data_IF_444084966227
#
_entry.id   IF_444084966227
#
_cell.length_a   1.000
_cell.length_b   1.000
_cell.length_c   1.000
_cell.angle_alpha   90.00
_cell.angle_beta   90.00
_cell.angle_gamma   90.00
#
_symmetry.space_group_name_H-M   'P 1'
#
loop_
_entity.id
_entity.type
_entity.pdbx_description
1 polymer ?
#
# COMPACT_ATOMS: atom_id res chain seq x y z
N UNK A 1 22.61 -15.59 -26.19
CA UNK A 1 21.41 -16.17 -26.73
C UNK A 1 20.10 -15.45 -25.55
N UNK A 2 19.73 -14.51 -25.65
CA UNK A 2 18.33 -13.78 -24.85
C UNK A 2 17.38 -14.50 -25.04
N UNK A 3 16.95 -14.74 -23.42
CA UNK A 3 15.59 -15.98 -23.24
C UNK A 3 14.36 -14.98 -23.55
N UNK A 4 14.02 -15.03 -24.56
CA UNK A 4 12.47 -14.78 -24.60
C UNK A 4 11.62 -15.12 -23.62
N UNK A 5 11.46 -14.88 -22.75
CA UNK A 5 10.69 -14.95 -21.65
C UNK A 5 9.37 -14.55 -22.30
N UNK A 6 8.13 -15.76 -22.59
CA UNK A 6 7.40 -15.92 -23.13
C UNK A 6 5.93 -15.29 -22.94
N UNK A 7 5.56 -14.46 -23.92
CA UNK A 7 4.39 -12.78 -23.38
C UNK A 7 3.13 -13.51 -22.66
N UNK A 8 3.05 -15.19 -23.01
CA UNK A 8 2.03 -15.90 -22.09
C UNK A 8 2.16 -16.18 -20.45
N UNK A 9 3.34 -15.76 -20.31
CA UNK A 9 3.41 -15.93 -18.55
C UNK A 9 3.18 -14.58 -18.18
N UNK A 10 3.39 -13.86 -19.02
CA UNK A 10 3.41 -12.73 -18.02
C UNK A 10 1.84 -12.20 -17.63
N UNK A 11 0.94 -12.56 -18.65
CA UNK A 11 -0.47 -12.57 -19.19
C UNK A 11 -1.29 -13.00 -17.61
N UNK A 12 -0.54 -14.30 -17.09
CA UNK A 12 -0.73 -15.02 -16.36
C UNK A 12 -0.89 -14.67 -14.82
N UNK A 13 0.45 -13.65 -15.03
CA UNK A 13 0.91 -12.97 -13.65
C UNK A 13 -0.16 -11.78 -13.37
N UNK A 14 -0.23 -10.80 -14.39
CA UNK A 14 -1.30 -10.08 -14.47
C UNK A 14 -2.76 -11.07 -13.64
N UNK A 15 -3.15 -10.67 -12.61
CA UNK A 15 -4.03 -11.95 -11.64
C UNK A 15 -5.36 -10.39 -12.18
N UNK A 16 -5.97 -10.85 -12.62
CA UNK A 16 -7.86 -9.99 -12.63
C UNK A 16 -7.71 -8.80 -11.07
N UNK A 17 -7.33 -9.39 -10.04
CA UNK A 17 -7.34 -8.18 -9.07
C UNK A 17 -6.53 -7.01 -8.74
N UNK A 18 -5.20 -7.59 -10.07
CA UNK A 18 -4.11 -6.48 -9.91
C UNK A 18 -4.19 -5.28 -11.04
N UNK A 19 -5.28 -5.86 -12.32
CA UNK A 19 -5.75 -4.64 -12.75
C UNK A 19 -7.29 -4.21 -12.28
N UNK A 20 -8.06 -4.60 -11.42
CA UNK A 20 -9.04 -3.72 -10.83
C UNK A 20 -8.56 -2.66 -9.71
N UNK A 21 -7.55 -3.12 -8.92
CA UNK A 21 -6.57 -2.12 -7.84
C UNK A 21 -5.28 -2.50 -8.02
N UNK A 22 -4.23 -2.02 -9.13
CA UNK A 22 -2.64 -2.04 -9.01
C UNK A 22 -2.60 -1.20 -7.69
N UNK A 23 -2.65 -0.61 -6.77
CA UNK A 23 -2.51 0.00 -5.68
C UNK A 23 -1.74 -1.14 -4.58
N UNK A 24 -2.48 -2.20 -4.43
CA UNK A 24 -2.25 -3.63 -4.29
C UNK A 24 -1.03 -3.97 -4.44
N UNK A 25 -0.33 -3.61 -5.42
CA UNK A 25 0.84 -4.16 -6.09
C UNK A 25 1.98 -3.50 -5.60
N UNK A 26 1.83 -1.95 -5.09
CA UNK A 26 2.73 -1.08 -5.22
C UNK A 26 3.28 -1.16 -3.46
N UNK A 27 2.52 -1.70 -2.61
CA UNK A 27 3.10 -1.18 -1.01
C UNK A 27 4.64 -1.73 -1.04
N UNK A 28 4.50 -3.01 -0.93
CA UNK A 28 5.84 -3.46 -0.49
C UNK A 28 6.62 -2.63 -1.29
N UNK A 29 6.92 -2.69 -2.60
CA UNK A 29 7.63 -2.32 -3.62
C UNK A 29 8.05 -0.97 -3.22
N UNK A 30 6.71 -0.23 -2.70
CA UNK A 30 6.65 1.57 -2.18
C UNK A 30 7.85 1.38 -0.45
N UNK A 31 7.60 0.46 -0.13
CA UNK A 31 8.41 0.64 1.45
C UNK A 31 9.81 0.22 0.98
N UNK A 32 10.05 -0.81 0.49
CA UNK A 32 11.54 -0.77 -0.20
C UNK A 32 12.10 0.15 -0.55
N UNK A 33 10.81 0.76 -1.74
CA UNK A 33 11.66 2.03 -1.90
C UNK A 33 12.18 3.15 -0.93
N UNK A 34 11.24 3.04 0.01
CA UNK A 34 11.38 4.47 1.30
C UNK A 34 12.46 3.84 1.93
N UNK A 35 12.80 2.40 2.09
CA UNK A 35 13.83 1.57 3.05
C UNK A 35 15.52 2.22 2.22
N UNK A 36 15.32 1.89 1.17
CA UNK A 36 16.64 2.07 0.37
C UNK A 36 16.82 3.60 0.01
N UNK A 37 15.84 4.67 0.20
CA UNK A 37 16.52 6.36 -0.14
C UNK A 37 17.24 6.64 1.22
N UNK A 38 16.61 6.08 2.66
CA UNK A 38 17.31 6.32 3.49
C UNK A 38 17.34 7.86 4.31
N UNK A 39 16.15 8.39 3.29
CA UNK A 39 15.43 9.80 3.70
C UNK A 39 15.05 9.66 4.78
N UNK A 40 14.38 10.86 5.61
CA UNK A 40 13.42 11.32 6.41
C UNK A 40 11.95 11.38 5.84
N UNK A 41 10.95 10.19 6.40
CA UNK A 41 9.99 9.46 5.64
C UNK A 41 8.80 9.71 6.49
N UNK A 42 7.31 10.27 6.49
CA UNK A 42 6.04 10.13 6.50
C UNK A 42 5.44 8.97 5.93
N UNK A 43 4.93 7.85 6.34
CA UNK A 43 4.54 6.93 5.70
C UNK A 43 3.00 6.94 6.57
N UNK A 44 1.84 7.34 5.09
CA UNK A 44 0.27 7.06 5.34
C UNK A 44 -0.07 5.95 5.09
N UNK A 45 -0.77 5.24 5.88
CA UNK A 45 -1.50 3.52 5.60
C UNK A 45 -3.06 3.48 6.26
N UNK A 46 -3.84 2.75 5.27
CA UNK A 46 -5.28 3.24 5.52
C UNK A 46 -6.21 2.77 4.46
N UNK A 47 -7.78 3.14 4.37
CA UNK A 47 -8.27 3.31 3.63
C UNK A 47 -8.42 4.10 2.41
N UNK A 48 -9.88 4.55 1.51
CA UNK A 48 -10.09 4.98 0.86
C UNK A 48 -10.35 6.70 1.40
N UNK A 49 -10.18 6.81 2.58
CA UNK A 49 -10.13 7.99 3.04
C UNK A 49 -8.31 8.46 3.57
N UNK A 50 -7.81 7.95 3.78
CA UNK A 50 -6.52 8.08 3.55
C UNK A 50 -5.82 8.77 2.24
N UNK A 51 -6.27 7.77 1.29
CA UNK A 51 -5.97 7.53 -0.05
C UNK A 51 -6.08 9.02 -0.87
N UNK A 52 -7.64 8.97 0.08
CA UNK A 52 -7.85 10.97 -0.13
C UNK A 52 -7.39 11.99 0.24
N UNK A 53 -7.06 11.73 1.77
CA UNK A 53 -6.81 13.04 2.41
C UNK A 53 -5.93 12.95 2.82
N UNK A 54 -4.22 12.26 2.10
CA UNK A 54 -2.82 12.65 2.52
C UNK A 54 -2.43 13.05 0.72
N UNK A 55 -2.40 13.97 1.14
CA UNK A 55 -1.42 14.77 -0.32
C UNK A 55 0.05 15.26 0.08
N UNK A 56 0.95 14.15 -0.35
CA UNK A 56 2.25 14.37 0.18
C UNK A 56 3.68 15.47 -0.32
N UNK A 57 3.08 15.98 -1.59
CA UNK A 57 3.71 17.34 -2.11
C UNK A 57 2.82 17.96 -1.31
N UNK A 58 1.55 18.53 -1.29
CA UNK A 58 1.18 19.93 -0.11
C UNK A 58 1.87 19.73 1.32
N UNK A 59 2.30 18.33 1.73
CA UNK A 59 2.20 18.49 3.57
C UNK A 59 3.76 18.53 3.96
N UNK A 60 4.42 18.40 2.18
CA UNK A 60 6.17 18.35 2.70
C UNK A 60 6.06 20.04 2.30
N UNK A 61 5.62 20.23 1.16
CA UNK A 61 5.56 22.00 1.30
C UNK A 61 4.87 22.91 2.35
N UNK A 62 4.12 22.48 3.08
CA UNK A 62 3.99 23.08 4.36
C UNK A 62 4.91 22.82 5.22
N UNK A 63 5.13 21.68 5.42
CA UNK A 63 6.29 21.26 6.57
C UNK A 63 7.79 22.29 6.31
N UNK A 64 7.76 21.92 5.02
CA UNK A 64 9.27 23.09 4.40
C UNK A 64 10.94 22.85 4.95
N UNK A 65 10.43 21.11 5.28
CA UNK A 65 11.99 20.35 5.65
C UNK A 65 12.56 20.10 4.18
N UNK A 66 13.76 20.09 4.23
CA UNK A 66 14.44 19.32 3.02
C UNK A 66 14.69 18.04 3.61
N UNK A 67 14.72 16.96 2.50
CA UNK A 67 15.10 16.13 2.80
C UNK A 67 13.81 15.21 3.05
N UNK A 68 12.55 15.49 3.76
CA UNK A 68 11.27 14.90 4.31
C UNK A 68 10.27 14.09 3.05
N UNK A 69 10.19 13.11 3.06
CA UNK A 69 9.10 12.34 1.87
C UNK A 69 8.04 12.06 2.62
N UNK A 70 6.94 12.61 1.78
CA UNK A 70 5.25 12.31 2.29
C UNK A 70 4.97 11.46 1.96
N UNK A 71 4.51 9.98 2.33
CA UNK A 71 4.22 8.99 1.01
C UNK A 71 2.89 8.44 1.46
N UNK A 72 1.87 8.62 0.53
CA UNK A 72 0.71 8.41 0.59
C UNK A 72 0.21 6.34 0.17
N UNK A 73 0.30 5.63 0.83
CA UNK A 73 -0.04 3.90 0.75
C UNK A 73 -1.35 3.90 1.05
N UNK A 74 -1.97 4.77 1.26
CA UNK A 74 -3.74 4.51 1.97
C UNK A 74 -4.39 3.80 0.25
N UNK A 75 -5.35 2.63 0.50
CA UNK A 75 -5.50 1.53 -0.58
C UNK A 75 -7.34 1.96 -0.31
N UNK A 76 -8.01 1.93 -0.99
CA UNK A 76 -9.75 1.67 -1.45
C UNK A 76 -10.06 0.16 -0.63
N UNK A 77 -10.64 0.27 0.22
CA UNK A 77 -11.25 -1.24 0.41
C UNK A 77 -10.50 -1.99 1.63
N UNK A 78 -9.26 -1.11 2.23
CA UNK A 78 -8.30 -1.55 2.75
C UNK A 78 -9.01 -1.98 4.40
N UNK A 79 -9.08 -3.16 4.84
CA UNK A 79 -9.41 -3.38 6.20
C UNK A 79 -7.93 -3.33 7.04
N UNK A 80 -8.55 -3.10 8.35
CA UNK A 80 -7.17 -3.16 9.19
C UNK A 80 -6.33 -4.25 9.40
N UNK A 81 -6.99 -5.32 9.08
CA UNK A 81 -6.27 -6.68 9.98
C UNK A 81 -5.55 -7.16 8.35
N UNK A 82 -5.81 -6.62 6.91
CA UNK A 82 -4.70 -7.01 5.83
C UNK A 82 -3.95 -6.17 5.91
N UNK A 83 -4.06 -5.02 6.35
CA UNK A 83 -3.23 -4.10 6.34
C UNK A 83 -1.66 -4.48 7.63
N UNK A 84 -1.99 -4.95 8.34
CA UNK A 84 -0.85 -5.34 9.67
C UNK A 84 -0.24 -6.33 8.68
N UNK A 85 -0.29 -6.76 7.69
CA UNK A 85 0.51 -7.56 7.09
C UNK A 85 1.94 -6.80 6.37
N UNK A 86 1.60 -5.97 6.34
CA UNK A 86 2.60 -4.50 6.12
C UNK A 86 3.54 -3.99 7.10
N UNK A 87 2.71 -3.95 8.03
CA UNK A 87 3.60 -3.45 9.67
C UNK A 87 5.27 -4.12 9.45
N UNK A 88 5.40 -5.28 9.13
CA UNK A 88 6.74 -5.35 9.79
C UNK A 88 7.95 -4.80 8.48
N UNK A 89 7.22 -4.68 7.67
CA UNK A 89 8.02 -3.59 6.44
C UNK A 89 8.33 -2.35 6.47
N UNK A 90 6.87 -1.73 7.22
CA UNK A 90 6.59 -0.69 7.71
C UNK A 90 7.95 0.06 8.61
N UNK A 91 7.75 -1.14 9.77
CA UNK A 91 9.15 -0.79 10.65
C UNK A 91 10.51 -0.96 9.92
N UNK A 92 10.42 -1.25 9.29
CA UNK A 92 12.31 -1.96 8.61
C UNK A 92 12.22 -0.85 7.97
N UNK A 93 11.52 0.43 6.88
CA UNK A 93 11.68 1.77 6.66
C UNK A 93 12.17 2.54 7.81
N UNK A 94 11.75 2.17 9.07
CA UNK A 94 12.28 3.21 9.71
C UNK A 94 11.91 5.07 9.68
N UNK A 95 10.59 4.84 9.92
CA UNK A 95 9.62 6.27 9.44
C UNK A 95 9.79 7.06 10.42
N UNK A 96 9.96 8.25 10.18
CA UNK A 96 9.73 9.40 11.46
C UNK A 96 8.52 9.04 12.20
N UNK A 97 7.34 9.13 11.11
CA UNK A 97 6.10 9.29 11.42
C UNK A 97 5.18 8.25 10.77
N UNK A 98 4.42 7.48 10.93
CA UNK A 98 3.56 6.99 10.54
C UNK A 98 1.96 7.20 10.59
N UNK A 99 0.61 7.97 10.01
CA UNK A 99 -0.48 8.35 9.59
C UNK A 99 -1.01 6.87 9.24
N UNK A 100 -1.91 6.78 10.43
CA UNK A 100 -2.48 5.20 9.58
C UNK A 100 -4.27 5.34 10.49
N UNK A 101 -4.94 5.22 9.21
CA UNK A 101 -6.20 5.13 9.12
C UNK A 101 -7.10 3.70 9.84
N UNK A 102 -7.09 3.65 11.28
CA UNK A 102 -8.57 2.50 11.01
C UNK A 102 -9.79 3.07 10.71
N UNK A 103 -10.18 3.08 9.83
CA UNK A 103 -11.64 2.89 9.02
C UNK A 103 -12.75 2.07 9.42
N UNK A 104 -13.95 2.54 9.07
CA UNK A 104 -15.19 1.54 9.45
C UNK A 104 -15.37 0.25 9.06
N UNK A 105 -13.79 -0.30 8.29
CA UNK A 105 -13.96 -1.93 7.81
C UNK A 105 -13.81 -2.10 8.93
N UNK A 106 -13.30 -2.56 9.80
CA UNK A 106 -13.10 -3.46 10.74
C UNK A 106 -13.66 -2.82 12.20
N UNK A 107 -14.60 -2.19 12.23
CA UNK A 107 -15.66 -2.03 13.36
C UNK A 107 -16.95 -2.38 13.13
N UNK A 108 -17.24 -3.09 11.74
CA UNK A 108 -18.55 -2.67 12.00
C UNK A 108 -18.68 -4.29 11.25
N UNK A 109 -19.84 -5.15 11.12
CA UNK A 109 -19.96 -6.94 10.94
C UNK A 109 -20.09 -6.42 9.56
N UNK A 110 -18.89 -6.82 8.63
CA UNK A 110 -18.92 -6.33 7.08
C UNK A 110 -18.75 -7.74 6.75
N UNK A 111 -19.38 -9.19 6.77
CA UNK A 111 -19.10 -10.22 6.47
C UNK A 111 -20.54 -10.19 5.90
N UNK A 112 -20.97 -9.59 4.71
CA UNK A 112 -21.87 -10.10 3.54
C UNK A 112 -21.20 -9.49 2.08
N UNK A 113 -19.51 -9.16 1.56
CA UNK A 113 -19.23 -8.81 0.80
C UNK A 113 -18.47 -9.53 0.05
N UNK A 114 -18.42 -10.24 -1.49
CA UNK A 114 -17.37 -11.29 -2.01
C UNK A 114 -16.46 -10.38 -2.36
N UNK A 115 -16.25 -9.10 -2.51
CA UNK A 115 -15.71 -8.29 -2.83
C UNK A 115 -13.89 -7.95 -1.62
N UNK A 116 -14.86 -8.25 -0.90
CA UNK A 116 -13.63 -8.23 0.50
C UNK A 116 -12.99 -9.67 0.48
N UNK A 117 -13.34 -10.39 0.15
CA UNK A 117 -12.69 -11.85 -0.04
C UNK A 117 -11.65 -12.21 -0.91
N UNK A 118 -12.35 -11.49 -2.13
CA UNK A 118 -10.99 -10.81 -3.60
C UNK A 118 -10.07 -10.23 -2.62
N UNK A 119 -9.95 -9.20 -2.11
CA UNK A 119 -9.17 -8.18 -1.24
C UNK A 119 -8.19 -9.20 -0.32
N UNK A 120 -8.81 -9.85 0.50
CA UNK A 120 -7.98 -10.47 1.28
C UNK A 120 -7.26 -11.64 0.46
N UNK A 121 -7.56 -12.23 -0.14
CA UNK A 121 -7.35 -13.59 -1.06
C UNK A 121 -6.15 -12.95 -1.80
N UNK A 122 -5.62 -11.76 -2.18
CA UNK A 122 -5.11 -11.09 -3.05
C UNK A 122 -3.66 -10.92 -2.05
N UNK A 123 -4.28 -10.07 -0.54
CA UNK A 123 -2.94 -9.79 0.25
C UNK A 123 -1.91 -10.75 0.34
N UNK A 124 -2.82 -12.04 0.75
CA UNK A 124 -2.24 -13.00 0.69
C UNK A 124 -1.95 -14.37 -0.38
N UNK A 125 -1.77 -14.02 -1.21
CA UNK A 125 -1.48 -14.77 -2.58
C UNK A 125 0.06 -14.20 -3.37
N UNK A 126 0.02 -12.65 -3.50
CA UNK A 126 0.87 -12.26 -4.08
C UNK A 126 2.24 -11.79 -3.06
N UNK A 127 2.33 -11.89 -1.69
CA UNK A 127 3.06 -11.77 -0.75
C UNK A 127 4.60 -12.49 -1.29
#
# INVERSE_FOLDING_TARGET
>A
MASSVSPLVTQKLISTPLIENSRYAITFPALDYIEDLQDEAVVAIGSSIIRSAVNGTCITEEIGREGLGVYNLGISGANPYTEMAQIPALVQTNPELVMLDFGPNGLWNFYDSNELDEYIQFRFTIN
#
